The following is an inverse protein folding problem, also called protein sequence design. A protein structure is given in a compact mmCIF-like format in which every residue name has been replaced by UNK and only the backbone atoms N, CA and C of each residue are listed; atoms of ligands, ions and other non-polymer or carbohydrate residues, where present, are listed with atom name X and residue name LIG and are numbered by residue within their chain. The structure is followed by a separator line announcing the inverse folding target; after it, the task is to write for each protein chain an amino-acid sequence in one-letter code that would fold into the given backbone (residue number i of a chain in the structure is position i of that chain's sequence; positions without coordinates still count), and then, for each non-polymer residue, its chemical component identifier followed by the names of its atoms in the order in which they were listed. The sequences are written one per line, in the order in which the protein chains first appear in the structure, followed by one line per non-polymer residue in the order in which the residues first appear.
data_IF_109659750190
#
_entry.id   IF_109659750190
#
_cell.length_a   1.000
_cell.length_b   1.000
_cell.length_c   1.000
_cell.angle_alpha   90.00
_cell.angle_beta   90.00
_cell.angle_gamma   90.00
#
_symmetry.space_group_name_H-M   'P 1'
#
loop_
_entity.id
_entity.type
_entity.pdbx_description
1 polymer ?
#
# COMPACT_ATOMS: atom_id res chain seq x y z
N UNK A 1 -18.80 -11.88 9.31
CA UNK A 1 -17.30 -11.88 9.27
C UNK A 1 -16.67 -12.30 10.23
N UNK A 2 -15.83 -12.87 10.81
CA UNK A 2 -15.13 -12.93 11.89
C UNK A 2 -13.55 -12.41 11.49
N UNK A 3 -13.59 -11.65 12.91
CA UNK A 3 -12.45 -10.74 12.93
C UNK A 3 -11.11 -11.45 13.70
N UNK A 4 -10.87 -12.40 13.21
CA UNK A 4 -9.60 -13.33 13.29
C UNK A 4 -8.97 -13.81 12.43
N UNK A 5 -7.81 -13.90 12.24
CA UNK A 5 -7.19 -14.81 11.03
C UNK A 5 -7.30 -16.25 10.78
N UNK A 6 -7.18 -16.87 10.05
CA UNK A 6 -7.66 -18.47 10.00
C UNK A 6 -6.28 -19.04 10.37
N UNK A 7 -6.03 -20.31 10.26
CA UNK A 7 -3.92 -21.26 10.24
C UNK A 7 -3.51 -20.50 8.87
N UNK A 8 -4.13 -19.97 7.49
CA UNK A 8 -3.28 -20.05 6.88
C UNK A 8 -3.10 -19.05 6.35
N UNK A 9 -3.95 -17.54 6.75
CA UNK A 9 -3.67 -16.12 7.13
C UNK A 9 -2.73 -15.91 7.79
N UNK A 10 -2.37 -16.84 9.65
CA UNK A 10 -1.52 -16.71 9.91
C UNK A 10 -0.12 -17.13 9.62
N UNK A 11 -0.29 -18.28 8.47
CA UNK A 11 0.84 -19.12 7.97
C UNK A 11 1.43 -17.93 7.00
N UNK A 12 0.69 -17.44 6.09
CA UNK A 12 1.12 -15.85 5.67
C UNK A 12 2.09 -15.08 6.32
N UNK A 13 1.16 -14.05 6.78
CA UNK A 13 1.66 -13.40 7.76
C UNK A 13 2.87 -13.86 8.33
N UNK A 14 3.16 -14.87 8.82
CA UNK A 14 4.56 -15.30 9.59
C UNK A 14 5.70 -15.62 8.17
N UNK A 15 5.53 -16.26 7.17
CA UNK A 15 6.46 -16.42 6.01
C UNK A 15 6.40 -14.58 5.41
N UNK A 16 5.56 -14.14 5.49
CA UNK A 16 5.68 -12.39 4.88
C UNK A 16 6.54 -11.66 6.15
N UNK A 17 6.62 -12.04 7.14
CA UNK A 17 7.80 -11.17 8.37
C UNK A 17 8.77 -12.17 7.92
N UNK A 18 9.01 -13.46 8.25
CA UNK A 18 9.94 -13.95 8.19
C UNK A 18 11.35 -13.12 6.71
N UNK A 19 10.06 -13.60 5.82
CA UNK A 19 10.90 -12.64 4.25
C UNK A 19 11.49 -11.09 4.40
N UNK A 20 10.61 -10.30 5.06
CA UNK A 20 11.10 -9.11 4.77
C UNK A 20 11.76 -8.59 5.47
N UNK A 21 11.30 -9.08 7.01
CA UNK A 21 12.93 -9.07 7.94
C UNK A 21 13.91 -9.27 7.91
N UNK A 22 14.51 -10.61 6.61
CA UNK A 22 15.74 -10.98 6.23
C UNK A 22 16.11 -10.37 4.94
N UNK A 23 15.52 -9.01 4.40
CA UNK A 23 16.17 -8.31 3.04
C UNK A 23 16.77 -6.84 3.66
N UNK A 24 16.56 -6.36 4.73
CA UNK A 24 17.09 -5.15 5.39
C UNK A 24 16.19 -3.74 4.14
N UNK A 25 15.15 -3.99 4.41
CA UNK A 25 14.38 -2.92 3.58
C UNK A 25 14.80 -1.62 4.14
N UNK A 26 14.80 -1.22 5.50
CA UNK A 26 15.00 0.15 6.06
C UNK A 26 16.51 0.66 5.19
N UNK A 27 17.17 -0.57 5.21
CA UNK A 27 18.94 0.14 4.80
C UNK A 27 18.47 0.48 3.53
N UNK A 28 17.77 -0.44 2.58
CA UNK A 28 17.63 0.05 1.18
C UNK A 28 17.01 1.30 0.96
N UNK A 29 15.91 1.46 1.63
CA UNK A 29 14.96 2.51 1.49
C UNK A 29 15.81 4.25 2.20
N UNK A 30 17.14 3.86 3.16
CA UNK A 30 18.24 5.03 2.98
C UNK A 30 18.94 5.48 1.89
N UNK A 31 19.29 3.72 1.27
CA UNK A 31 20.33 3.83 0.32
C UNK A 31 19.69 4.66 -1.48
N UNK A 32 18.35 3.99 -1.29
CA UNK A 32 17.56 5.05 -2.52
C UNK A 32 17.17 6.61 -2.39
N UNK A 33 17.23 6.81 -1.47
CA UNK A 33 16.95 8.44 -0.77
C UNK A 33 18.66 9.43 -1.07
N UNK A 34 19.85 8.26 -1.22
CA UNK A 34 20.78 8.91 -2.15
C UNK A 34 21.03 8.62 -3.59
N UNK A 35 21.22 7.29 -3.81
CA UNK A 35 21.05 7.01 -5.39
C UNK A 35 19.59 6.38 -6.00
N UNK A 36 18.34 7.57 -5.94
CA UNK A 36 17.48 6.69 -6.92
C UNK A 36 16.93 6.00 -8.26
N UNK A 37 16.94 4.92 -7.99
CA UNK A 37 16.40 4.49 -9.31
C UNK A 37 17.42 3.27 -9.49
N UNK A 38 18.23 2.94 -8.53
CA UNK A 38 18.67 1.65 -8.11
C UNK A 38 17.42 0.58 -7.92
N UNK A 39 17.66 -1.12 -8.68
CA UNK A 39 16.78 -2.20 -8.63
C UNK A 39 16.74 -2.31 -7.00
N UNK A 40 15.35 -2.50 -6.93
CA UNK A 40 14.99 -2.84 -5.44
C UNK A 40 14.99 -4.32 -5.38
N UNK A 41 16.10 -4.83 -4.12
CA UNK A 41 16.07 -6.09 -3.80
C UNK A 41 14.48 -6.61 -3.49
N UNK A 42 14.49 -8.11 -4.24
CA UNK A 42 13.11 -9.00 -3.56
C UNK A 42 12.50 -9.34 -4.74
N UNK A 43 12.18 -8.14 -5.86
CA UNK A 43 10.94 -8.95 -6.81
C UNK A 43 11.24 -10.40 -6.84
N UNK A 44 11.88 -10.65 -7.65
CA UNK A 44 12.31 -12.24 -7.66
C UNK A 44 11.63 -13.16 -6.21
N UNK A 45 12.29 -12.79 -5.71
CA UNK A 45 12.52 -13.82 -4.22
C UNK A 45 10.52 -13.69 -3.71
N UNK A 46 10.40 -12.66 -3.99
CA UNK A 46 8.71 -12.26 -3.70
C UNK A 46 8.26 -12.78 -4.65
N UNK A 47 7.84 -13.08 -6.07
CA UNK A 47 7.34 -13.63 -6.63
C UNK A 47 7.99 -15.72 -6.91
N UNK A 48 9.15 -15.78 -6.17
CA UNK A 48 9.50 -17.14 -5.62
C UNK A 48 8.90 -17.84 -4.82
N UNK A 49 7.97 -16.49 -3.81
CA UNK A 49 7.57 -17.21 -2.28
C UNK A 49 5.98 -16.97 -3.10
N UNK A 50 5.70 -16.55 -4.36
CA UNK A 50 4.29 -16.29 -4.68
C UNK A 50 3.45 -15.09 -4.45
N UNK A 51 4.17 -14.46 -3.23
CA UNK A 51 3.33 -13.26 -3.04
C UNK A 51 2.87 -11.89 -3.93
N UNK A 52 3.70 -12.51 -5.02
CA UNK A 52 3.48 -11.09 -6.56
C UNK A 52 2.05 -11.63 -7.21
N UNK A 53 2.13 -13.01 -7.33
CA UNK A 53 1.05 -13.63 -8.18
C UNK A 53 -0.22 -13.98 -7.17
N UNK A 54 -0.08 -13.73 -5.99
CA UNK A 54 -0.84 -14.21 -4.59
C UNK A 54 -2.20 -14.05 -5.16
N UNK A 55 -3.02 -13.29 -5.59
CA UNK A 55 -4.54 -13.03 -6.08
C UNK A 55 -4.67 -13.84 -7.33
N UNK A 56 -3.79 -14.16 -8.27
CA UNK A 56 -3.99 -14.33 -9.92
C UNK A 56 -4.18 -16.01 -9.54
N UNK A 57 -4.54 -16.50 -10.50
CA UNK A 57 -5.49 -17.95 -10.80
C UNK A 57 -4.28 -18.58 -11.09
N UNK A 58 -4.57 -20.01 -10.17
CA UNK A 58 -3.65 -21.19 -10.72
C UNK A 58 -3.31 -21.45 -11.87
N UNK A 59 -4.83 -20.86 -12.63
CA UNK A 59 -4.14 -21.66 -14.14
C UNK A 59 -3.26 -20.75 -15.30
N UNK A 60 -2.93 -19.35 -14.29
CA UNK A 60 -2.06 -18.34 -14.96
C UNK A 60 -0.49 -18.36 -14.00
N UNK A 61 0.17 -19.23 -12.98
CA UNK A 61 0.78 -19.58 -12.52
C UNK A 61 0.60 -19.04 -11.18
N UNK A 62 -0.29 -18.27 -10.84
CA UNK A 62 -0.56 -17.29 -9.35
C UNK A 62 -0.78 -18.53 -8.43
N UNK A 63 -1.11 -18.06 -7.10
CA UNK A 63 -1.88 -19.01 -5.83
C UNK A 63 -3.36 -19.06 -5.63
N UNK A 64 -4.13 -17.91 -6.62
CA UNK A 64 -5.72 -17.65 -6.55
C UNK A 64 -5.92 -17.80 -5.12
N UNK A 65 -5.39 -16.86 -4.11
CA UNK A 65 -5.93 -16.68 -3.03
C UNK A 65 -6.85 -15.28 -3.01
N UNK A 66 -7.35 -15.01 -1.64
CA UNK A 66 -8.46 -13.99 -1.20
C UNK A 66 -7.24 -12.25 -1.38
N UNK A 67 -7.99 -11.55 -1.66
CA UNK A 67 -7.62 -9.93 -1.22
C UNK A 67 -7.02 -9.94 0.19
N UNK A 68 -8.21 -10.78 0.91
CA UNK A 68 -7.45 -10.48 2.51
C UNK A 68 -5.94 -11.13 2.58
N UNK A 69 -5.79 -12.40 1.77
CA UNK A 69 -4.44 -13.03 2.15
C UNK A 69 -3.80 -12.46 1.55
N UNK A 70 -3.93 -11.64 0.30
CA UNK A 70 -2.61 -10.56 0.43
C UNK A 70 -2.84 -9.29 0.97
N UNK A 71 -3.85 -8.76 1.71
CA UNK A 71 -3.82 -7.59 2.95
C UNK A 71 -2.59 -8.20 3.71
N UNK A 72 -3.02 -9.41 4.33
CA UNK A 72 -2.27 -9.93 5.46
C UNK A 72 -0.47 -9.90 5.06
N UNK A 73 -0.59 -10.12 3.70
CA UNK A 73 1.11 -10.22 3.27
C UNK A 73 1.47 -8.44 3.08
N UNK A 74 0.35 -8.20 2.80
CA UNK A 74 0.68 -6.19 2.32
C UNK A 74 1.47 -5.46 3.77
N UNK A 75 0.37 -5.83 4.67
CA UNK A 75 0.43 -5.58 6.20
C UNK A 75 2.05 -5.93 6.01
N UNK A 76 2.37 -6.98 6.73
CA UNK A 76 4.15 -7.61 7.05
C UNK A 76 5.10 -6.81 5.77
N UNK A 77 5.01 -6.40 4.62
CA UNK A 77 5.66 -5.34 3.53
C UNK A 77 5.28 -3.74 4.12
N UNK A 78 4.43 -3.36 4.49
CA UNK A 78 4.18 -1.87 5.26
C UNK A 78 5.24 -1.63 6.27
N UNK A 79 5.22 -2.64 7.18
CA UNK A 79 6.19 -2.72 8.05
C UNK A 79 7.80 -2.50 8.12
N UNK A 80 8.08 -2.82 7.24
CA UNK A 80 9.45 -2.20 7.01
C UNK A 80 9.96 -1.45 5.57
N UNK A 81 8.33 -0.57 5.05
CA UNK A 81 8.61 -0.45 3.76
C UNK A 81 9.09 -0.91 2.42
N UNK A 82 8.50 -1.94 2.82
CA UNK A 82 9.42 -2.87 1.69
C UNK A 82 8.81 -2.50 -0.09
N UNK A 83 9.77 -2.75 -0.79
CA UNK A 83 8.94 -2.68 -2.42
C UNK A 83 10.06 -3.67 -3.16
N UNK A 84 8.82 -3.59 -4.05
CA UNK A 84 8.44 -3.39 -4.52
C UNK A 84 7.29 -3.59 -4.43
N UNK A 85 6.08 -2.64 -5.03
CA UNK A 85 4.52 -2.48 -3.90
C UNK A 85 3.82 -3.74 -4.37
N UNK A 86 3.01 -4.38 -3.52
CA UNK A 86 1.69 -5.61 -3.43
C UNK A 86 0.81 -4.28 -4.28
N UNK A 87 0.93 -3.30 -3.81
CA UNK A 87 -0.03 -2.20 -4.58
C UNK A 87 -0.40 -2.53 -5.86
N UNK A 88 1.02 -1.96 -7.00
CA UNK A 88 1.03 -2.68 -8.21
C UNK A 88 0.84 -3.81 -8.36
N UNK A 89 1.64 -4.88 -7.59
CA UNK A 89 0.73 -6.32 -7.86
C UNK A 89 -0.57 -6.05 -8.15
N UNK A 90 -1.23 -6.28 -6.98
CA UNK A 90 -2.75 -6.46 -7.01
C UNK A 90 -3.54 -5.37 -7.93
N UNK A 91 -3.21 -3.93 -8.01
CA UNK A 91 -4.14 -3.31 -9.08
C UNK A 91 -3.84 -4.20 -10.79
N UNK A 92 -2.56 -4.66 -10.85
CA UNK A 92 -2.08 -5.30 -12.39
C UNK A 92 -2.62 -6.60 -12.06
N UNK A 93 -2.75 -7.28 -11.50
CA UNK A 93 -3.65 -8.83 -11.43
C UNK A 93 -5.11 -8.46 -11.99
N UNK A 94 -5.66 -7.53 -11.46
CA UNK A 94 -7.52 -7.48 -11.68
C UNK A 94 -7.41 -6.81 -13.22
N UNK A 95 -6.46 -6.05 -13.34
CA UNK A 95 -6.84 -5.26 -14.80
C UNK A 95 -6.51 -6.42 -15.68
N UNK A 96 -5.23 -6.99 -15.67
CA UNK A 96 -4.91 -8.60 -16.24
C UNK A 96 -5.72 -9.57 -16.59
N UNK A 97 -7.11 -9.51 -16.04
CA UNK A 97 -7.91 -10.91 -15.86
C UNK A 97 -8.70 -11.38 -17.19
N UNK A 98 -8.48 -12.58 -17.44
CA UNK A 98 -8.48 -13.01 -18.59
C UNK A 98 -7.45 -13.17 -19.77
N UNK A 99 -6.42 -12.14 -18.95
CA UNK A 99 -4.46 -12.39 -19.39
C UNK A 99 -4.22 -13.33 -19.00
N UNK A 100 -3.97 -14.77 -19.53
CA UNK A 100 -2.87 -15.55 -18.57
C UNK A 100 -1.71 -15.43 -18.78
N UNK A 101 -1.57 -14.78 -19.84
CA UNK A 101 0.62 -15.10 -20.20
C UNK A 101 0.60 -13.91 -19.76
N UNK A 102 0.28 -12.46 -19.51
CA UNK A 102 0.64 -10.99 -18.95
C UNK A 102 0.14 -11.33 -17.66
N UNK A 103 -0.80 -12.50 -16.75
CA UNK A 103 -1.02 -12.59 -15.42
C UNK A 103 0.52 -13.82 -14.81
N UNK A 104 0.84 -15.03 -15.77
CA UNK A 104 2.35 -15.75 -15.90
C UNK A 104 2.88 -14.62 -15.64
N UNK A 105 3.45 -13.41 -16.37
CA UNK A 105 4.52 -13.03 -16.40
C UNK A 105 4.66 -11.79 -15.17
N UNK A 106 3.13 -11.47 -14.66
CA UNK A 106 3.28 -10.56 -13.23
C UNK A 106 3.80 -11.65 -12.09
N UNK A 107 3.07 -12.91 -12.31
CA UNK A 107 3.08 -13.46 -10.92
C UNK A 107 4.53 -14.14 -10.56
N UNK A 108 5.29 -14.46 -11.95
CA UNK A 108 6.22 -15.07 -11.70
C UNK A 108 7.83 -14.18 -11.51
N UNK A 109 7.33 -12.62 -11.47
CA UNK A 109 8.51 -11.52 -11.65
C UNK A 109 9.30 -11.31 -13.02
N UNK A 110 8.77 -11.94 -14.12
CA UNK A 110 9.35 -11.59 -15.23
C UNK A 110 9.00 -10.45 -16.04
N UNK A 111 7.94 -9.64 -15.65
CA UNK A 111 7.46 -8.42 -16.17
C UNK A 111 7.38 -7.39 -15.10
N UNK A 112 8.11 -6.60 -14.81
CA UNK A 112 7.43 -5.70 -14.34
C UNK A 112 6.65 -4.54 -14.31
N UNK A 113 5.08 -4.55 -13.48
CA UNK A 113 4.55 -3.54 -14.15
C UNK A 113 3.72 -2.39 -13.22
N UNK A 114 3.61 -1.19 -13.71
CA UNK A 114 2.95 0.22 -13.05
C UNK A 114 1.66 0.72 -13.91
N UNK A 115 0.72 0.63 -12.97
CA UNK A 115 -0.44 1.16 -13.08
C UNK A 115 -0.49 3.04 -13.33
N UNK A 116 -0.72 3.30 -14.50
CA UNK A 116 -0.74 4.81 -14.67
C UNK A 116 -2.01 5.53 -14.55
N UNK A 117 -1.87 6.58 -12.99
CA UNK A 117 -3.01 7.38 -12.79
C UNK A 117 -2.66 8.43 -13.86
N UNK A 118 -4.25 8.46 -14.60
CA UNK A 118 -4.21 9.66 -15.40
C UNK A 118 -4.28 9.48 -17.02
N UNK A 119 -3.81 10.03 -17.68
CA UNK A 119 -3.61 9.76 -19.17
C UNK A 119 -2.44 9.22 -19.68
N UNK A 120 -2.69 8.34 -20.79
CA UNK A 120 -1.32 7.34 -21.86
C UNK A 120 -0.28 8.77 -21.98
N UNK A 121 -0.91 9.50 -22.46
CA UNK A 121 0.12 10.98 -22.81
C UNK A 121 0.72 11.66 -22.07
N UNK A 122 0.31 11.32 -20.60
CA UNK A 122 1.38 11.89 -19.96
C UNK A 122 0.87 11.35 -18.32
N UNK A 123 1.30 10.53 -17.30
CA UNK A 123 0.50 10.14 -16.53
C UNK A 123 0.88 11.02 -15.02
N UNK A 124 0.18 10.87 -14.26
CA UNK A 124 0.68 11.61 -12.74
C UNK A 124 1.71 10.30 -12.33
N UNK A 125 2.38 10.88 -11.44
CA UNK A 125 3.48 9.69 -10.74
C UNK A 125 2.99 9.04 -10.02
N UNK A 126 3.49 7.29 -10.52
CA UNK A 126 2.39 6.62 -10.51
C UNK A 126 3.47 5.33 -9.84
N UNK A 127 3.18 4.34 -9.24
CA UNK A 127 3.60 3.27 -8.36
C UNK A 127 4.49 2.97 -9.09
N UNK A 128 5.55 2.45 -8.13
CA UNK A 128 6.73 1.83 -9.42
C UNK A 128 6.99 1.95 -10.99
N UNK A 129 6.45 2.82 -10.99
CA UNK A 129 6.24 3.35 -12.47
C UNK A 129 8.53 3.70 -13.31
N UNK A 130 8.89 3.88 -11.92
CA UNK A 130 10.02 4.10 -12.17
C UNK A 130 11.39 3.04 -12.80
N UNK A 131 10.77 1.43 -12.18
CA UNK A 131 11.51 0.61 -12.51
C UNK A 131 10.40 -0.24 -13.55
N UNK A 132 9.25 0.08 -14.19
CA UNK A 132 8.62 -1.33 -14.52
C UNK A 132 8.68 -0.92 -15.80
N UNK A 133 8.85 -1.83 -16.55
CA UNK A 133 9.22 -2.39 -18.45
C UNK A 133 7.57 -2.31 -18.92
N UNK A 134 6.57 -2.64 -18.16
CA UNK A 134 5.12 -2.27 -19.21
C UNK A 134 4.39 -1.54 -18.01
N UNK A 135 3.48 -1.01 -18.89
CA UNK A 135 2.67 0.15 -18.31
C UNK A 135 1.00 -0.63 -18.17
N UNK A 136 0.04 -0.50 -17.32
CA UNK A 136 -1.29 -0.30 -17.88
C UNK A 136 -1.62 1.28 -17.65
N UNK A 137 -2.53 1.49 -18.71
CA UNK A 137 -3.24 2.66 -18.74
C UNK A 137 -4.96 2.77 -19.43
N UNK A 138 -5.09 3.47 -18.79
CA UNK A 138 -6.87 3.83 -19.23
C UNK A 138 -6.67 4.84 -19.81
N UNK A 139 -6.84 4.86 -21.54
CA UNK A 139 -7.52 5.57 -22.62
C UNK A 139 -9.14 5.56 -22.45
N UNK A 140 -9.36 6.91 -22.30
CA UNK A 140 -10.61 7.07 -22.53
C UNK A 140 -11.32 6.02 -21.40
N UNK A 141 -12.27 4.52 -22.29
CA UNK A 141 -12.70 3.78 -21.52
C UNK A 141 -11.70 2.70 -21.60
N UNK A 142 -10.98 2.41 -22.90
CA UNK A 142 -9.87 1.44 -23.27
C UNK A 142 -9.07 1.10 -22.53
N UNK A 143 -8.73 -0.46 -21.62
CA UNK A 143 -7.23 -0.49 -21.19
C UNK A 143 -6.08 -0.80 -22.10
N UNK A 144 -5.08 -0.34 -22.22
CA UNK A 144 -4.39 -0.56 -22.44
C UNK A 144 -3.48 -0.85 -22.29
N UNK A 145 -2.34 -1.47 -22.51
CA UNK A 145 -0.79 -1.90 -22.59
C UNK A 145 0.48 -1.34 -23.23
N UNK A 146 1.34 -0.38 -22.78
CA UNK A 146 2.23 -0.22 -23.97
C UNK A 146 3.64 -0.29 -23.03
N UNK A 147 4.59 0.07 -23.80
CA UNK A 147 5.72 0.87 -22.98
C UNK A 147 5.78 2.04 -23.35
N UNK A 148 7.22 2.93 -21.78
CA UNK A 148 7.38 4.33 -22.24
C UNK A 148 8.81 4.36 -21.85
N UNK A 149 8.83 6.04 -21.28
CA UNK A 149 10.23 6.29 -20.48
C UNK A 149 8.88 6.86 -19.02
N UNK A 150 10.13 6.71 -18.36
CA UNK A 150 10.01 7.34 -16.85
C UNK A 150 10.44 8.28 -16.80
N UNK A 151 9.64 9.64 -16.18
CA UNK A 151 10.30 10.89 -16.22
C UNK A 151 10.36 11.17 -14.78
N UNK A 152 11.19 10.95 -14.02
CA UNK A 152 11.24 10.83 -12.25
C UNK A 152 11.67 11.92 -11.83
N UNK A 153 11.51 12.44 -11.14
CA UNK A 153 11.82 13.92 -10.27
C UNK A 153 12.30 12.86 -9.24
N UNK A 154 12.69 14.01 -7.61
CA UNK A 154 13.10 14.09 -6.41
C UNK A 154 12.56 13.55 -5.45
N UNK A 155 11.86 12.38 -5.37
CA UNK A 155 11.23 11.49 -4.07
C UNK A 155 10.97 12.39 -3.31
N UNK A 156 10.08 12.44 -2.61
CA UNK A 156 9.61 12.49 -0.92
C UNK A 156 10.72 10.76 -0.15
N UNK A 157 9.20 10.11 -0.78
CA UNK A 157 9.62 8.44 -0.46
C UNK A 157 10.32 8.13 -1.73
N UNK A 158 11.72 7.25 -1.53
CA UNK A 158 12.06 6.96 -2.90
C UNK A 158 11.69 5.20 -2.76
N UNK A 159 11.06 4.97 -2.46
CA UNK A 159 10.68 3.79 -1.30
C UNK A 159 9.85 2.92 -2.92
N UNK A 160 8.72 4.19 -3.18
CA UNK A 160 7.27 3.62 -3.88
C UNK A 160 8.04 4.05 -5.25
N UNK A 161 9.07 4.33 -6.14
CA UNK A 161 9.51 4.03 -7.40
C UNK A 161 8.43 5.44 -8.34
N UNK A 162 8.20 6.21 -7.88
CA UNK A 162 7.52 7.32 -8.28
C UNK A 162 7.85 7.92 -9.81
N UNK A 163 6.94 7.60 -10.80
CA UNK A 163 7.29 8.56 -11.90
C UNK A 163 6.27 8.46 -12.63
N UNK A 164 5.87 9.83 -13.71
CA UNK A 164 4.84 9.94 -14.44
C UNK A 164 5.66 9.54 -15.99
N UNK A 165 5.11 9.03 -16.81
CA UNK A 165 4.98 7.80 -18.15
C UNK A 165 4.34 8.62 -19.12
N UNK A 166 4.94 8.89 -20.36
CA UNK A 166 4.01 8.99 -21.66
C UNK A 166 4.15 7.13 -22.15
N UNK A 167 2.92 6.94 -22.63
CA UNK A 167 3.54 5.80 -23.11
C UNK A 167 3.68 5.70 -25.15
N UNK A 168 4.78 4.87 -25.61
CA UNK A 168 5.14 5.35 -27.04
C UNK A 168 4.94 4.34 -27.58
N UNK A 169 4.57 3.09 -27.34
CA UNK A 169 3.63 1.79 -28.06
C UNK A 169 2.96 1.36 -27.07
N UNK A 170 1.63 1.37 -27.66
CA UNK A 170 0.44 0.50 -27.45
C UNK A 170 -0.49 -0.35 -27.60
N UNK A 171 -1.15 -1.61 -27.00
CA UNK A 171 -1.81 -2.26 -27.35
C UNK A 171 -3.10 -2.40 -26.58
N UNK A 172 -4.04 -2.10 -27.39
CA UNK A 172 -5.57 -2.64 -26.73
C UNK A 172 -5.41 -4.17 -25.92
N UNK A 173 -5.95 -4.00 -24.85
CA UNK A 173 -6.39 -5.59 -23.87
C UNK A 173 -7.75 -5.65 -23.76
N UNK A 174 -8.71 -4.15 -23.67
CA UNK A 174 -9.74 -4.35 -23.54
C UNK A 174 -10.67 -2.87 -23.46
N UNK A 175 -11.56 -3.32 -24.46
CA UNK A 175 -12.81 -2.23 -24.53
C UNK A 175 -13.68 -1.96 -23.74
N UNK A 176 -14.18 -0.86 -23.40
CA UNK A 176 -15.23 -0.75 -22.13
C UNK A 176 -14.75 -1.41 -20.78
N UNK A 177 -13.56 -0.69 -20.12
CA UNK A 177 -12.37 -0.96 -18.85
C UNK A 177 -12.74 -0.40 -17.78
N UNK A 178 -14.33 0.38 -17.89
CA UNK A 178 -13.98 1.28 -16.81
C UNK A 178 -14.61 1.04 -15.36
N UNK A 179 -15.36 -0.40 -15.43
CA UNK A 179 -15.70 -0.73 -14.34
C UNK A 179 -14.63 -1.65 -13.57
N UNK A 180 -13.81 -2.15 -14.47
CA UNK A 180 -12.91 -3.20 -14.15
C UNK A 180 -11.50 -2.12 -13.62
N UNK A 181 -11.28 -1.35 -14.37
CA UNK A 181 -10.22 0.00 -13.71
C UNK A 181 -10.54 0.30 -12.40
N UNK A 182 -11.74 1.27 -11.94
CA UNK A 182 -12.34 1.06 -10.61
C UNK A 182 -12.34 0.01 -9.79
N UNK A 183 -12.89 -1.05 -10.39
CA UNK A 183 -12.60 -2.31 -9.41
C UNK A 183 -11.14 -2.61 -9.09
N UNK A 184 -10.39 -2.12 -9.84
CA UNK A 184 -8.94 -2.54 -9.56
C UNK A 184 -8.36 -1.27 -8.55
N UNK A 185 -8.65 0.19 -8.67
CA UNK A 185 -8.46 1.09 -8.06
C UNK A 185 -8.57 0.92 -6.95
N UNK A 186 -10.19 0.20 -6.13
CA UNK A 186 -10.55 0.06 -4.97
C UNK A 186 -9.89 -0.98 -4.42
N UNK A 187 -9.23 -2.11 -5.03
CA UNK A 187 -8.62 -2.98 -4.24
C UNK A 187 -6.89 -2.47 -4.46
N UNK A 188 -5.95 -1.83 -5.21
CA UNK A 188 -5.04 -1.51 -4.84
C UNK A 188 -5.17 -0.28 -3.56
N UNK A 189 -6.26 0.66 -3.46
CA UNK A 189 -6.62 1.27 -2.04
C UNK A 189 -6.36 0.64 -0.89
N UNK A 190 -7.04 -0.67 -0.89
CA UNK A 190 -7.29 -1.39 0.02
C UNK A 190 -6.06 -2.16 0.62
N UNK A 191 -5.21 -2.35 -0.43
CA UNK A 191 -3.77 -2.78 -0.38
C UNK A 191 -3.00 -2.16 0.03
N UNK A 192 -3.15 -0.39 -0.50
CA UNK A 192 -2.40 0.58 0.11
C UNK A 192 -2.29 0.62 1.69
N UNK A 193 -3.87 0.91 2.28
CA UNK A 193 -4.61 0.89 3.59
C UNK A 193 -3.37 -0.54 4.42
N UNK A 194 -3.44 -1.84 3.87
CA UNK A 194 -2.85 -2.91 5.00
C UNK A 194 -1.09 -2.40 4.51
N UNK A 195 -0.90 -1.79 4.07
CA UNK A 195 0.77 -1.46 4.32
C UNK A 195 0.88 -0.05 5.10
N UNK A 196 0.23 0.98 4.97
CA UNK A 196 0.09 2.17 5.79
C UNK A 196 -0.41 1.70 6.99
N UNK A 197 -1.24 0.37 7.83
CA UNK A 197 -1.46 -0.56 8.63
C UNK A 197 0.15 -0.82 9.09
N UNK A 198 0.43 -1.30 8.30
CA UNK A 198 2.37 -1.97 8.66
C UNK A 198 2.95 -1.23 8.98
N UNK A 199 3.02 0.06 8.59
CA UNK A 199 3.71 0.98 8.80
C UNK A 199 3.30 1.85 10.17
N UNK A 200 2.30 2.12 10.46
CA UNK A 200 1.36 2.42 11.47
C UNK A 200 1.98 1.81 12.84
N UNK A 201 1.83 0.65 12.60
CA UNK A 201 1.74 -0.68 13.55
C UNK A 201 3.25 -0.93 14.05
N UNK A 202 4.53 -0.55 12.93
CA UNK A 202 5.71 -0.51 13.38
C UNK A 202 6.72 0.53 13.88
N UNK A 203 5.91 1.64 13.93
CA UNK A 203 6.02 3.38 14.29
C UNK A 203 5.71 3.11 15.60
N UNK A 204 4.25 2.55 16.20
CA UNK A 204 3.92 2.27 17.30
C UNK A 204 4.87 1.86 17.82
N UNK A 205 4.99 0.65 17.95
CA UNK A 205 5.90 -0.11 18.50
C UNK A 205 7.65 0.11 18.54
N UNK A 206 8.25 1.53 17.51
CA UNK A 206 9.49 1.55 18.15
C UNK A 206 9.40 2.73 18.82
N UNK A 207 8.05 3.49 19.09
CA UNK A 207 7.82 4.48 19.79
C UNK A 207 7.36 4.45 21.37
N UNK A 208 7.52 3.49 21.44
CA UNK A 208 6.91 2.51 23.01
C UNK A 208 8.50 2.04 23.02
N UNK A 209 8.97 1.36 22.41
CA UNK A 209 10.52 0.95 22.74
C UNK A 209 10.92 2.34 22.82
N UNK A 210 11.47 3.45 22.39
CA UNK A 210 11.63 4.36 22.68
C UNK A 210 11.47 4.96 23.87
N UNK A 211 10.16 5.05 23.89
CA UNK A 211 9.93 5.40 25.34
C UNK A 211 10.07 5.13 27.15
N UNK A 212 10.15 3.27 26.87
CA UNK A 212 10.82 3.18 27.49
C UNK A 212 11.97 2.76 28.16
N UNK A 213 13.22 3.43 27.25
CA UNK A 213 14.34 3.31 27.12
C UNK A 213 14.98 4.69 27.65
N UNK A 214 14.49 5.58 26.87
CA UNK A 214 14.64 6.93 26.80
C UNK A 214 14.53 7.79 28.53
N UNK A 215 15.73 8.23 28.94
CA UNK A 215 15.39 9.15 30.26
C UNK A 215 15.98 10.27 30.37
N UNK A 216 14.88 11.10 30.74
CA UNK A 216 15.03 12.53 30.96
C UNK A 216 14.21 12.91 32.20
N UNK A 217 15.18 13.65 33.04
CA UNK A 217 14.86 14.20 34.36
C UNK A 217 14.95 12.80 35.30
N UNK A 218 15.57 12.09 35.24
CA UNK A 218 15.79 10.91 36.27
C UNK A 218 14.58 9.87 35.55
N UNK A 219 14.23 9.49 34.89
CA UNK A 219 12.94 8.61 34.71
C UNK A 219 12.88 8.43 32.87
N UNK A 220 12.41 7.16 32.96
CA UNK A 220 12.22 7.11 31.14
C UNK A 220 10.59 7.93 30.73
N UNK A 221 10.82 8.20 29.95
CA UNK A 221 9.99 9.25 29.35
C UNK A 221 8.53 8.79 28.70
N UNK A 222 8.36 7.74 29.19
CA UNK A 222 7.15 6.58 29.11
C UNK A 222 6.70 6.89 30.53
N UNK A 223 6.94 7.53 31.54
CA UNK A 223 6.52 7.44 32.48
C UNK A 223 5.70 8.91 33.12
N UNK A 224 6.12 9.98 32.10
CA UNK A 224 4.58 11.18 31.70
C UNK A 224 3.77 10.75 31.28
N UNK A 225 2.20 11.38 31.64
CA UNK A 225 1.17 11.30 31.14
C UNK A 225 0.79 11.52 29.89
N UNK A 226 1.30 12.99 30.07
CA UNK A 226 1.55 13.24 28.44
C UNK A 226 2.03 12.17 27.20
N UNK A 227 3.22 11.73 27.50
CA UNK A 227 4.04 10.73 26.42
C UNK A 227 2.84 9.35 26.61
N UNK A 228 2.38 8.88 27.63
CA UNK A 228 1.44 7.53 27.92
C UNK A 228 -0.03 8.08 27.06
N UNK A 229 -0.57 9.10 26.95
CA UNK A 229 -1.59 9.33 26.60
C UNK A 229 -1.90 9.34 24.98
N UNK A 230 -0.35 10.04 24.40
CA UNK A 230 -0.33 9.78 23.27
C UNK A 230 -0.22 8.61 22.75
N UNK A 231 0.37 7.85 23.17
CA UNK A 231 0.82 6.63 22.99
C UNK A 231 -0.61 5.55 22.93
N UNK A 232 -1.20 6.09 23.80
CA UNK A 232 -2.73 5.06 23.66
C UNK A 232 -3.85 6.04 22.89
N UNK A 233 -3.56 7.24 22.14
CA UNK A 233 -4.31 7.65 21.35
C UNK A 233 -3.86 6.74 19.93
N UNK A 234 -2.67 7.04 19.50
CA UNK A 234 -1.86 6.03 18.43
C UNK A 234 -2.21 4.68 18.84
N UNK A 235 -2.29 3.79 19.60
CA UNK A 235 -2.72 2.54 19.55
C UNK A 235 -4.00 1.98 19.45
N UNK A 236 -5.33 3.09 19.74
CA UNK A 236 -6.44 2.97 19.53
C UNK A 236 -6.48 2.91 18.27
N UNK A 237 -6.19 4.49 17.34
CA UNK A 237 -6.28 4.72 16.18
C UNK A 237 -5.23 3.44 15.10
N UNK A 238 -4.45 2.70 15.30
CA UNK A 238 -3.99 1.36 14.58
C UNK A 238 -4.48 0.62 14.75
N UNK A 239 -5.39 0.03 16.01
CA UNK A 239 -6.32 -1.09 16.47
C UNK A 239 -7.61 -0.59 15.40
N UNK A 240 -8.27 0.38 15.52
CA UNK A 240 -9.31 0.63 14.91
C UNK A 240 -9.06 0.88 13.25
N UNK A 241 -7.83 1.16 12.90
CA UNK A 241 -7.51 1.27 11.46
C UNK A 241 -7.55 -0.70 11.11
N UNK A 242 -7.10 -1.72 12.07
CA UNK A 242 -6.55 -2.60 11.55
C UNK A 242 -8.34 -3.45 11.04
N UNK A 243 -8.82 -3.26 11.97
CA UNK A 243 -10.03 -4.16 11.87
C UNK A 243 -10.71 -3.16 10.52
N UNK A 244 -11.14 -2.04 10.47
CA UNK A 244 -11.49 -1.03 9.32
C UNK A 244 -10.77 -1.74 7.96
N UNK A 245 -9.48 -2.12 8.28
CA UNK A 245 -8.45 -3.10 6.82
C UNK A 245 -9.35 -4.23 6.46
N UNK A 246 -9.79 -4.86 7.65
CA UNK A 246 -10.04 -6.46 7.67
C UNK A 246 -11.12 -6.12 6.97
N UNK A 247 -12.43 -5.83 7.06
CA UNK A 247 -13.72 -5.41 6.81
C UNK A 247 -13.80 -5.19 5.05
N UNK A 248 -12.59 -3.74 4.54
CA UNK A 248 -13.05 -3.82 3.70
C UNK A 248 -11.81 -4.61 2.83
N UNK A 249 -10.93 -5.26 3.14
CA UNK A 249 -10.20 -7.05 2.25
C UNK A 249 -11.08 -7.95 2.30
N UNK A 250 -11.81 -8.36 2.97
CA UNK A 250 -12.86 -9.53 3.27
C UNK A 250 -14.26 -8.73 2.62
N UNK A 251 -14.71 -7.03 2.10
CA UNK A 251 -15.73 -7.30 1.44
C UNK A 251 -15.16 -6.95 0.24
N UNK A 252 -13.83 -6.84 -0.34
CA UNK A 252 -13.84 -7.10 -1.72
C UNK A 252 -14.01 -8.47 -2.37
N UNK A 253 -14.12 -9.48 -1.44
CA UNK A 253 -14.34 -10.95 -1.96
C UNK A 253 -15.51 -11.28 -1.60
N UNK A 254 -15.89 -10.95 -1.02
CA UNK A 254 -17.68 -11.11 -0.45
C UNK A 254 -19.08 -10.27 -0.58
N UNK A 255 -18.73 -8.82 -1.05
CA UNK A 255 -19.17 -7.98 -1.12
C UNK A 255 -19.18 -6.98 -1.78
N UNK A 256 -19.11 -7.27 -3.23
CA UNK A 256 -18.32 -6.44 -3.99
C UNK A 256 -19.22 -4.99 -4.53
N UNK A 257 -20.50 -4.76 -3.86
CA UNK A 257 -21.14 -3.89 -4.03
C UNK A 257 -20.77 -3.08 -3.32
N UNK A 258 -20.44 -3.09 -1.64
CA UNK A 258 -19.76 -2.72 -0.65
C UNK A 258 -18.40 -1.99 -0.67
N UNK A 259 -17.44 -2.05 -2.09
CA UNK A 259 -16.34 -2.52 -1.91
C UNK A 259 -15.92 -0.56 -2.29
N UNK A 260 -16.65 -0.09 -2.91
CA UNK A 260 -16.55 1.24 -3.51
C UNK A 260 -16.50 2.21 -1.64
N UNK A 261 -17.57 2.03 -1.03
CA UNK A 261 -17.66 2.39 0.44
C UNK A 261 -16.55 1.71 1.33
N UNK A 262 -16.01 0.82 1.25
CA UNK A 262 -15.30 0.41 2.12
C UNK A 262 -13.54 1.00 2.06
N UNK A 263 -13.65 0.52 0.93
CA UNK A 263 -12.26 1.15 0.15
C UNK A 263 -11.81 2.33 0.59
N UNK A 264 -13.20 3.54 0.26
CA UNK A 264 -13.03 4.70 0.71
C UNK A 264 -12.76 5.37 2.17
N UNK A 265 -13.19 4.27 3.01
CA UNK A 265 -13.53 4.42 4.47
C UNK A 265 -12.12 4.11 4.75
N UNK A 266 -11.61 3.20 4.71
CA UNK A 266 -10.19 2.85 5.00
C UNK A 266 -9.12 3.49 4.73
N UNK A 267 -9.03 4.47 3.52
CA UNK A 267 -8.30 5.23 2.79
C UNK A 267 -8.11 6.40 3.37
N UNK A 268 -9.32 6.79 3.76
CA UNK A 268 -9.10 7.98 4.53
C UNK A 268 -8.93 7.71 6.29
N UNK A 269 -9.02 7.10 6.63
CA UNK A 269 -8.58 6.74 7.76
C UNK A 269 -6.97 6.26 7.66
N UNK A 270 -6.60 5.31 6.92
CA UNK A 270 -5.24 5.15 6.87
C UNK A 270 -4.37 5.98 6.49
N UNK A 271 -4.67 6.97 5.74
CA UNK A 271 -4.05 8.17 5.80
C UNK A 271 -3.72 9.38 6.79
N UNK A 272 -4.91 9.42 7.49
CA UNK A 272 -4.50 10.06 8.75
C UNK A 272 -3.84 9.70 10.05
N UNK A 273 -4.29 8.39 10.06
CA UNK A 273 -3.77 7.64 10.91
C UNK A 273 -2.03 7.21 11.56
N UNK A 274 -1.93 7.06 9.39
CA UNK A 274 -0.46 6.74 9.46
C UNK A 274 0.61 7.85 9.73
N UNK A 275 -0.26 9.36 9.16
CA UNK A 275 0.49 10.57 9.15
C UNK A 275 0.66 10.98 11.01
N UNK A 276 -0.52 10.84 11.60
CA UNK A 276 -0.13 10.71 12.67
C UNK A 276 0.50 10.24 13.96
N UNK A 277 0.53 8.58 13.24
CA UNK A 277 1.14 8.01 14.21
C UNK A 277 2.61 8.32 14.13
N UNK A 278 3.03 8.58 12.49
CA UNK A 278 4.52 8.96 12.24
C UNK A 278 4.80 10.22 13.04
N UNK A 279 4.31 11.29 13.44
CA UNK A 279 4.70 12.38 13.16
C UNK A 279 4.60 12.27 15.00
N UNK A 280 4.35 12.02 15.73
CA UNK A 280 4.04 11.30 17.47
C UNK A 280 5.52 10.61 17.39
N UNK A 281 5.69 9.52 16.41
CA UNK A 281 6.98 8.93 17.10
C UNK A 281 7.99 10.34 16.16
N UNK A 282 8.49 10.68 15.48
CA UNK A 282 9.24 11.80 15.18
C UNK A 282 9.13 13.04 16.76
N UNK A 283 7.76 13.45 16.71
CA UNK A 283 7.58 14.36 18.52
C UNK A 283 8.89 13.62 19.86
N UNK A 284 8.33 12.55 19.85
CA UNK A 284 8.81 11.26 20.54
C UNK A 284 10.22 11.44 20.63
N UNK A 285 10.70 11.67 19.26
CA UNK A 285 12.52 10.79 19.42
C UNK A 285 12.54 12.41 19.84
N UNK A 286 12.54 13.88 19.47
CA UNK A 286 12.82 14.90 19.37
C UNK A 286 13.78 14.94 17.65
N UNK A 287 14.75 15.94 18.23
CA UNK A 287 15.88 16.16 17.20
C UNK A 287 16.29 15.08 16.60
N UNK A 288 16.58 14.06 16.75
CA UNK A 288 16.92 12.65 16.18
C UNK A 288 16.43 11.78 15.02
N UNK A 289 15.07 12.03 15.46
CA UNK A 289 13.95 11.69 15.08
C UNK A 289 13.43 12.55 13.29
N UNK A 290 14.48 13.26 12.95
CA UNK A 290 14.51 14.03 11.87
C UNK A 290 15.72 13.96 11.34
N UNK A 291 17.02 13.04 11.93
CA UNK A 291 18.43 13.22 11.35
C UNK A 291 18.52 11.72 10.33
N UNK A 292 19.21 11.80 9.59
CA UNK A 292 19.59 10.28 8.94
C UNK A 292 20.13 9.43 9.79
N UNK A 293 20.60 9.54 11.01
CA UNK A 293 21.03 8.32 11.78
C UNK A 293 19.49 7.57 12.54
N UNK A 294 18.21 7.94 11.95
CA UNK A 294 17.60 7.21 12.95
C UNK A 294 15.84 7.06 11.39
N UNK A 295 15.69 5.79 11.20
CA UNK A 295 14.55 5.23 10.68
C UNK A 295 12.65 6.41 11.18
N UNK A 296 12.81 6.93 11.66
CA UNK A 296 11.57 7.99 12.31
C UNK A 296 11.14 8.55 11.05
N UNK A 297 11.82 9.13 9.83
CA UNK A 297 11.59 10.33 8.86
C UNK A 297 11.62 9.61 7.75
N UNK A 298 11.95 8.29 7.85
CA UNK A 298 11.54 7.22 6.16
C UNK A 298 9.99 6.64 6.52
N UNK A 299 9.45 6.48 7.70
CA UNK A 299 7.74 6.46 7.66
C UNK A 299 7.40 7.61 7.78
N UNK A 300 7.63 8.84 7.84
CA UNK A 300 7.01 9.99 7.61
C UNK A 300 7.24 10.23 6.26
N UNK A 301 7.76 9.91 5.76
CA UNK A 301 8.23 10.23 4.38
C UNK A 301 7.04 9.42 3.52
N UNK A 302 6.80 8.10 4.16
CA UNK A 302 5.94 7.16 3.31
C UNK A 302 4.30 7.52 3.49
N UNK A 303 3.97 8.13 4.61
CA UNK A 303 2.89 8.37 4.39
C UNK A 303 2.62 10.04 4.07
N UNK A 304 3.45 10.73 4.01
CA UNK A 304 3.26 12.15 3.16
C UNK A 304 3.66 11.74 1.95
N UNK A 305 3.99 10.56 1.15
CA UNK A 305 3.28 10.76 0.23
C UNK A 305 2.56 9.17 -0.17
N UNK A 306 2.07 8.49 0.60
CA UNK A 306 0.57 7.66 0.37
C UNK A 306 -0.38 8.60 0.93
N UNK A 307 -0.65 9.11 1.59
CA UNK A 307 -1.80 10.12 1.70
C UNK A 307 -2.23 10.73 0.08
N UNK A 308 -1.50 10.87 -0.61
CA UNK A 308 -1.76 11.20 -2.14
C UNK A 308 -2.35 10.38 -2.68
N UNK A 309 -1.51 9.19 -2.85
CA UNK A 309 -2.31 8.29 -3.79
C UNK A 309 -3.31 7.72 -3.75
N UNK A 310 -3.70 7.42 -5.50
CA UNK A 310 -5.51 6.77 -5.15
C UNK A 310 -6.42 7.70 -4.56
N UNK A 311 -5.90 8.70 -4.45
CA UNK A 311 -6.64 9.83 -4.15
C UNK A 311 -6.57 9.95 -2.17
N UNK A 312 -7.12 11.37 -2.06
CA UNK A 312 -6.22 12.14 -0.57
C UNK A 312 -7.97 11.55 -0.01
N UNK A 313 -7.49 11.94 1.67
CA UNK A 313 -8.90 11.77 2.73
C UNK A 313 -10.11 12.81 2.45
N UNK A 314 -9.76 13.79 1.41
CA UNK A 314 -10.83 14.78 1.58
C UNK A 314 -12.15 14.20 0.50
N UNK A 315 -11.13 13.71 -0.77
CA UNK A 315 -11.88 13.05 -1.74
C UNK A 315 -12.55 11.64 -1.64
N UNK A 316 -11.81 10.94 -0.31
CA UNK A 316 -12.40 9.31 -0.24
C UNK A 316 -13.77 9.69 1.20
N UNK A 317 -13.36 11.03 2.06
CA UNK A 317 -14.71 11.32 2.96
C UNK A 317 -15.43 11.64 2.30
N UNK A 318 -15.52 12.62 1.09
CA UNK A 318 -16.88 12.95 0.47
C UNK A 318 -17.04 11.96 -0.33
N UNK A 319 -16.55 10.83 -1.11
CA UNK A 319 -17.30 9.64 -2.05
C UNK A 319 -18.23 8.35 -0.50
N UNK A 320 -17.67 8.58 0.71
CA UNK A 320 -18.01 7.85 1.88
C UNK A 320 -19.40 8.50 2.07
N UNK A 321 -19.26 10.21 2.65
CA UNK A 321 -20.93 11.00 2.71
C UNK A 321 -21.76 10.37 1.43
N UNK A 322 -21.33 10.41 0.17
CA UNK A 322 -22.08 10.41 -0.87
C UNK A 322 -22.86 9.05 -0.69
N UNK A 323 -21.70 8.15 -1.14
CA UNK A 323 -22.66 6.41 -0.77
C UNK A 323 -23.70 6.10 0.50
N UNK A 324 -23.33 6.78 1.59
CA UNK A 324 -24.32 6.69 2.75
C UNK A 324 -25.40 7.29 2.79
N UNK A 325 -25.36 8.76 2.08
CA UNK A 325 -26.59 9.19 1.64
C UNK A 325 -27.76 8.63 0.47
N UNK A 326 -27.05 7.91 -0.28
CA UNK A 326 -27.68 7.31 -1.24
C UNK A 326 -28.29 6.27 -0.98
N UNK A 327 -27.44 5.20 -0.07
CA UNK A 327 -28.26 3.98 0.52
C UNK A 327 -29.23 4.37 1.59
N UNK A 328 -29.21 5.59 2.42
CA UNK A 328 -30.25 6.04 3.19
C UNK A 328 -31.55 6.36 2.09
N UNK A 329 -31.86 6.99 1.52
CA UNK A 329 -32.70 7.24 0.63
C UNK A 329 -33.37 5.92 -0.01
N UNK A 330 -32.58 5.21 -0.52
CA UNK A 330 -32.95 3.81 -0.95
C UNK A 330 -33.97 2.89 -0.24
N UNK A 331 -33.54 3.35 1.45
CA UNK A 331 -33.79 2.58 2.66
C UNK A 331 -35.21 3.44 2.96
N UNK A 332 -35.57 4.29 2.27
CA UNK A 332 -36.51 4.99 2.86
C UNK A 332 -37.54 4.98 1.89
N UNK A 333 -37.95 4.65 0.78
CA UNK A 333 -38.65 4.32 -0.29
C UNK A 333 -39.04 3.01 -0.28
#
# INVERSE_FOLDING_TARGET
MNFDLDDNQREFAAAAKEFFEGQDCLAHARALLKEPGEARPGLKSLAQLGFYGLIAPESAGGIGQSILDLAVVAEQAGRVLAGPSLVTAARAAVLLDGDTERLAALADGSTEYAVLDGSPEGSAPSIDARIATEFLALDGTTLVVGTGEPIAGEPIDATRGLASVRLTDRTVLRTDAGQLWERARQIATVILAAEDLGAADRVFEIGVEYARTRTTFGRAIGSYQAIKHRLVDAWVDVDQLRSLMWWAAWTADHSPEDLPLAASAVKAYSSRVLEEVTETLIQLHGGIGFTWEHDAHLFWRRAKVDRLLLGDEAEHLDHVALLTLETREETLL
#
